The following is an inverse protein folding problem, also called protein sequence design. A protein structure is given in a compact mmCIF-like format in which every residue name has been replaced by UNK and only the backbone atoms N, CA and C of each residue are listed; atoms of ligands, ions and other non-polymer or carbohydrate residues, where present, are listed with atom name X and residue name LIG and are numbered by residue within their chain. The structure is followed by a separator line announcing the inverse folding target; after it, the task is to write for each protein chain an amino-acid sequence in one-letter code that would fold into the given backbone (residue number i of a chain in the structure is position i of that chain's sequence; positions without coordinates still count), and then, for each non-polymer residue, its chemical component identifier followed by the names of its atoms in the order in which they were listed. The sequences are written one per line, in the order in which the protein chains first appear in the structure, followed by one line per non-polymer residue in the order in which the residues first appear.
data_IF_633181805278
#
_entry.id   IF_633181805278
#
_cell.length_a   1.000
_cell.length_b   1.000
_cell.length_c   1.000
_cell.angle_alpha   90.00
_cell.angle_beta   90.00
_cell.angle_gamma   90.00
#
_symmetry.space_group_name_H-M   'P 1'
#
loop_
_entity.id
_entity.type
_entity.pdbx_description
1 polymer ?
#
# COMPACT_ATOMS: atom_id res chain seq x y z
N UNK A 1 -34.77 -4.91 -4.17
CA UNK A 1 -34.91 -4.20 -3.09
C UNK A 1 -34.54 -5.38 -1.85
N UNK A 2 -34.31 -5.14 -0.52
CA UNK A 2 -33.67 -6.17 -0.09
C UNK A 2 -34.96 -6.90 0.61
N UNK A 3 -34.99 -7.62 0.68
CA UNK A 3 -35.68 -8.72 1.55
C UNK A 3 -36.60 -7.97 2.59
N UNK A 4 -38.05 -7.53 2.62
CA UNK A 4 -38.44 -7.44 4.51
C UNK A 4 -37.82 -7.89 5.31
N UNK A 5 -38.10 -8.79 5.61
CA UNK A 5 -37.19 -9.52 6.86
C UNK A 5 -36.01 -8.92 7.46
N UNK A 6 -35.15 -8.76 6.66
CA UNK A 6 -33.57 -8.09 6.69
C UNK A 6 -33.65 -6.49 7.04
N UNK A 7 -34.39 -5.66 6.41
CA UNK A 7 -34.71 -4.14 6.71
C UNK A 7 -34.28 -4.08 8.39
N UNK A 8 -35.18 -4.41 9.61
CA UNK A 8 -35.32 -4.70 10.47
C UNK A 8 -33.82 -4.33 11.03
N UNK A 9 -33.08 -5.77 11.28
CA UNK A 9 -32.20 -5.95 11.59
C UNK A 9 -31.38 -5.17 11.10
N UNK A 10 -30.84 -4.46 9.97
CA UNK A 10 -30.05 -3.86 9.16
C UNK A 10 -30.04 -2.56 9.70
N UNK A 11 -31.28 -1.89 10.01
CA UNK A 11 -31.50 -0.48 11.12
C UNK A 11 -31.10 -0.60 12.27
N UNK A 12 -30.89 -1.72 13.39
CA UNK A 12 -30.75 -2.17 14.44
C UNK A 12 -29.08 -2.17 14.63
N UNK A 13 -28.48 -3.10 13.54
CA UNK A 13 -27.14 -2.82 13.28
C UNK A 13 -26.56 -1.44 13.48
N UNK A 14 -26.89 -0.56 12.08
CA UNK A 14 -26.76 0.50 11.84
C UNK A 14 -26.39 1.50 13.11
N UNK A 15 -28.01 1.16 13.98
CA UNK A 15 -28.34 2.66 14.68
C UNK A 15 -27.36 1.81 16.38
N UNK A 16 -26.73 0.90 16.49
CA UNK A 16 -26.34 0.00 17.23
C UNK A 16 -24.63 -0.04 17.02
N UNK A 17 -24.20 0.27 16.09
CA UNK A 17 -22.96 0.12 15.45
C UNK A 17 -22.12 1.20 16.31
N UNK A 18 -20.67 1.40 16.76
CA UNK A 18 -20.25 1.93 16.81
C UNK A 18 -18.81 2.13 15.92
N UNK A 19 -19.26 3.64 15.78
CA UNK A 19 -18.30 4.48 15.21
C UNK A 19 -17.32 4.96 14.76
N UNK A 20 -17.12 5.06 16.54
CA UNK A 20 -15.76 5.85 17.11
C UNK A 20 -14.95 5.14 18.00
N UNK A 21 -14.09 5.48 18.06
CA UNK A 21 -13.48 4.73 19.46
C UNK A 21 -13.56 5.58 20.83
N UNK A 22 -14.29 6.82 20.60
CA UNK A 22 -14.42 7.67 21.83
C UNK A 22 -15.70 7.02 22.33
N UNK A 23 -16.53 6.41 21.43
CA UNK A 23 -18.12 5.56 21.70
C UNK A 23 -17.67 4.48 22.67
N UNK A 24 -18.60 4.66 23.56
CA UNK A 24 -18.60 3.39 24.33
C UNK A 24 -18.64 1.50 23.87
N UNK A 25 -18.08 1.04 24.68
CA UNK A 25 -18.14 -0.35 23.86
C UNK A 25 -16.76 -1.03 24.06
N UNK A 26 -16.71 -2.28 23.81
CA UNK A 26 -15.50 -2.98 24.10
C UNK A 26 -15.15 -4.10 23.01
N UNK A 27 -14.56 -3.57 21.68
CA UNK A 27 -14.65 -4.27 20.37
C UNK A 27 -13.78 -4.49 20.26
N UNK A 28 -13.10 -5.63 19.11
CA UNK A 28 -11.78 -5.91 18.47
C UNK A 28 -11.68 -4.72 16.88
N UNK A 29 -12.12 -3.96 17.12
CA UNK A 29 -12.04 -2.99 15.90
C UNK A 29 -10.68 -2.11 15.89
N UNK A 30 -9.92 -2.19 14.83
CA UNK A 30 -8.96 -0.87 14.74
C UNK A 30 -9.54 0.19 13.80
N UNK A 31 -9.20 1.14 14.53
CA UNK A 31 -9.64 2.46 14.52
C UNK A 31 -8.79 3.54 14.26
N UNK A 32 -7.62 3.00 13.85
CA UNK A 32 -6.17 3.54 13.91
C UNK A 32 -5.36 3.79 12.58
N UNK A 33 -5.32 3.02 11.81
CA UNK A 33 -4.83 2.99 10.67
C UNK A 33 -5.57 3.78 9.83
N UNK A 34 -4.84 4.76 8.96
CA UNK A 34 -5.25 5.81 7.80
C UNK A 34 -6.74 5.25 6.94
N UNK A 35 -6.59 3.95 6.32
CA UNK A 35 -7.79 2.96 5.69
C UNK A 35 -9.29 2.65 6.62
N UNK A 36 -8.76 2.81 7.85
CA UNK A 36 -10.26 2.25 8.77
C UNK A 36 -10.27 4.13 9.25
N UNK A 37 -9.62 4.76 9.50
CA UNK A 37 -10.06 6.22 9.69
C UNK A 37 -11.23 6.66 8.87
N UNK A 38 -11.01 6.67 7.43
CA UNK A 38 -11.91 7.09 6.18
C UNK A 38 -12.85 6.21 6.17
N UNK A 39 -12.67 5.07 6.19
CA UNK A 39 -14.22 3.93 6.36
C UNK A 39 -15.01 4.24 7.44
N UNK A 40 -15.25 4.29 8.82
CA UNK A 40 -15.53 4.67 9.66
C UNK A 40 -15.76 6.01 9.77
N UNK A 41 -15.51 7.14 9.10
CA UNK A 41 -16.31 8.36 9.44
C UNK A 41 -17.12 8.36 7.84
N UNK A 42 -17.03 7.50 6.96
CA UNK A 42 -17.65 7.27 5.69
C UNK A 42 -19.13 6.91 6.38
N UNK A 43 -18.79 5.71 7.28
CA UNK A 43 -19.76 5.12 7.62
C UNK A 43 -20.69 5.77 8.75
N UNK A 44 -20.28 6.74 9.19
CA UNK A 44 -20.68 7.46 10.32
C UNK A 44 -21.58 8.62 9.93
N UNK A 45 -20.95 9.24 8.46
CA UNK A 45 -21.30 9.97 7.43
C UNK A 45 -23.03 9.59 7.20
N UNK A 46 -22.78 8.45 6.37
CA UNK A 46 -23.68 7.72 5.59
C UNK A 46 -25.05 7.52 6.58
N UNK A 47 -24.68 6.79 7.65
CA UNK A 47 -25.84 6.11 8.70
C UNK A 47 -26.57 7.36 9.32
N UNK A 48 -25.61 8.45 9.71
CA UNK A 48 -26.20 9.62 10.10
C UNK A 48 -27.05 10.35 8.99
N UNK A 49 -26.75 10.70 7.84
CA UNK A 49 -27.93 11.27 7.01
C UNK A 49 -28.66 10.24 6.83
N UNK A 50 -28.64 9.20 6.79
CA UNK A 50 -29.98 8.00 6.48
C UNK A 50 -31.00 8.05 7.51
N UNK A 51 -30.36 8.19 8.57
CA UNK A 51 -31.35 8.13 10.09
C UNK A 51 -31.42 9.69 10.69
N UNK A 52 -31.76 10.92 10.10
CA UNK A 52 -31.48 11.92 11.15
C UNK A 52 -32.11 12.24 12.07
N UNK A 53 -33.32 11.57 12.61
CA UNK A 53 -33.70 11.89 13.63
C UNK A 53 -33.64 10.57 14.41
N UNK A 54 -33.57 9.63 13.95
CA UNK A 54 -33.19 8.41 15.15
C UNK A 54 -31.76 8.28 16.23
N UNK A 55 -32.20 7.82 16.84
CA UNK A 55 -31.52 7.64 17.84
C UNK A 55 -30.25 6.65 18.41
N UNK A 56 -29.25 6.82 18.66
CA UNK A 56 -28.11 5.71 18.14
C UNK A 56 -28.01 5.16 19.23
N UNK A 57 -28.15 3.44 19.42
CA UNK A 57 -28.72 3.35 20.58
C UNK A 57 -27.07 3.12 21.43
N UNK A 58 -25.66 3.05 20.48
CA UNK A 58 -23.99 2.98 20.97
C UNK A 58 -24.04 4.16 22.09
N UNK A 59 -23.96 5.46 21.25
CA UNK A 59 -23.72 6.74 21.43
C UNK A 59 -24.75 7.69 22.38
N UNK A 60 -26.18 7.40 22.11
CA UNK A 60 -27.02 7.86 22.81
C UNK A 60 -27.67 9.27 21.72
N UNK A 61 -26.87 9.51 20.42
CA UNK A 61 -26.65 10.65 20.14
C UNK A 61 -27.59 10.22 18.72
N UNK A 62 -28.53 11.82 18.39
CA UNK A 62 -29.22 11.58 16.90
C UNK A 62 -28.55 11.07 15.69
N UNK A 63 -29.03 10.87 14.59
CA UNK A 63 -28.17 10.36 13.46
C UNK A 63 -27.60 11.83 12.60
N UNK A 64 -28.60 12.99 12.95
CA UNK A 64 -27.59 14.18 13.05
C UNK A 64 -26.65 14.56 13.26
N UNK A 65 -26.15 14.13 14.25
CA UNK A 65 -25.26 14.67 15.30
C UNK A 65 -24.08 13.33 14.93
N UNK A 66 -24.42 12.27 14.12
CA UNK A 66 -23.25 11.57 13.57
C UNK A 66 -22.98 12.21 12.63
N UNK A 67 -23.97 12.78 11.99
CA UNK A 67 -23.47 13.43 10.54
C UNK A 67 -22.03 14.49 10.42
N UNK A 68 -23.03 15.62 11.51
CA UNK A 68 -21.70 16.67 11.79
C UNK A 68 -20.16 15.83 12.06
N UNK A 69 -20.49 14.62 13.39
CA UNK A 69 -19.24 14.45 13.33
C UNK A 69 -18.14 13.45 12.62
N UNK A 70 -18.70 12.62 12.17
CA UNK A 70 -18.36 11.84 10.71
C UNK A 70 -17.76 12.92 9.57
N UNK A 71 -18.77 14.18 9.30
CA UNK A 71 -17.60 14.76 8.64
C UNK A 71 -17.03 15.46 8.50
N UNK A 72 -17.01 16.10 10.21
CA UNK A 72 -15.88 17.20 10.66
C UNK A 72 -14.68 16.16 10.99
N UNK A 73 -14.87 14.88 10.94
CA UNK A 73 -13.78 13.43 11.32
C UNK A 73 -13.58 13.39 9.59
N UNK A 74 -14.32 13.45 8.81
CA UNK A 74 -13.80 13.15 7.38
C UNK A 74 -13.16 14.23 6.66
N UNK A 75 -13.59 15.13 6.82
CA UNK A 75 -12.73 16.27 6.63
C UNK A 75 -11.62 16.30 6.90
N UNK A 76 -11.35 16.15 8.17
CA UNK A 76 -9.94 16.94 8.67
C UNK A 76 -9.00 15.51 8.23
N UNK A 77 -9.15 14.42 7.85
CA UNK A 77 -8.52 13.59 7.36
C UNK A 77 -8.33 13.50 5.65
N UNK A 78 -9.39 14.04 5.11
CA UNK A 78 -9.08 14.43 3.23
C UNK A 78 -8.07 15.61 3.79
N UNK A 79 -8.07 16.68 4.65
CA UNK A 79 -7.43 18.14 4.27
C UNK A 79 -5.88 17.84 4.08
N UNK A 80 -6.11 16.58 5.93
CA UNK A 80 -4.27 15.80 5.76
C UNK A 80 -3.83 15.33 5.10
N UNK A 81 -4.09 14.31 4.62
CA UNK A 81 -4.09 13.35 3.37
C UNK A 81 -3.60 14.75 1.96
N UNK A 82 -4.33 15.41 1.59
CA UNK A 82 -4.79 16.41 0.71
C UNK A 82 -3.00 17.17 0.33
N UNK A 83 -2.90 17.60 1.68
CA UNK A 83 -1.62 18.51 2.15
C UNK A 83 -0.53 17.81 2.34
N UNK A 84 -0.48 16.54 2.68
CA UNK A 84 0.86 15.59 3.20
C UNK A 84 1.26 14.50 2.48
N UNK A 85 0.16 14.10 2.01
CA UNK A 85 0.01 12.47 1.83
C UNK A 85 -0.39 11.56 2.52
N UNK A 86 0.33 10.23 2.45
CA UNK A 86 0.19 9.09 3.13
C UNK A 86 1.16 8.80 4.31
N UNK A 87 0.75 8.29 5.57
CA UNK A 87 2.04 7.94 6.31
C UNK A 87 1.91 6.81 6.49
N UNK A 88 1.22 5.86 5.92
CA UNK A 88 1.07 4.39 5.20
C UNK A 88 1.51 4.33 3.78
N UNK A 89 2.33 5.33 3.39
CA UNK A 89 2.72 5.70 1.93
C UNK A 89 2.49 4.72 0.80
N UNK A 90 1.97 4.81 -0.23
CA UNK A 90 1.58 3.63 -1.31
C UNK A 90 1.38 2.06 -1.03
N UNK A 91 0.55 2.39 0.22
CA UNK A 91 -0.19 0.80 0.91
C UNK A 91 -0.77 0.40 -0.36
N UNK A 92 -0.76 -0.74 -1.15
CA UNK A 92 -1.59 -1.41 -2.40
C UNK A 92 -2.65 -1.59 -1.61
N UNK A 93 -1.97 -2.47 -0.58
CA UNK A 93 -3.19 -3.16 0.54
C UNK A 93 -4.40 -1.98 0.75
N UNK A 94 -4.13 -0.89 1.13
CA UNK A 94 -4.91 -0.23 1.82
C UNK A 94 -5.93 1.06 1.09
N UNK A 95 -4.94 1.30 -0.03
CA UNK A 95 -4.97 2.01 -1.47
C UNK A 95 -6.84 1.92 -2.01
N UNK A 96 -6.83 0.63 -1.73
CA UNK A 96 -8.22 -0.40 -2.67
C UNK A 96 -9.54 0.11 -1.09
N UNK A 97 -8.76 0.30 -0.43
CA UNK A 97 -9.80 0.63 1.14
C UNK A 97 -10.03 1.48 1.10
N UNK A 98 -9.07 2.79 0.22
CA UNK A 98 -9.31 4.24 0.89
C UNK A 98 -10.50 4.75 -0.22
N UNK A 99 -10.30 4.06 -1.58
CA UNK A 99 -10.86 4.75 -2.77
C UNK A 99 -12.05 3.84 -2.68
N UNK A 100 -12.52 2.58 -1.73
CA UNK A 100 -14.28 2.24 -1.42
C UNK A 100 -14.96 3.21 -0.72
N UNK A 101 -13.74 3.82 0.40
CA UNK A 101 -14.36 4.88 1.08
C UNK A 101 -14.67 6.32 0.52
N UNK A 102 -14.06 6.84 -0.35
CA UNK A 102 -14.03 8.25 -0.95
C UNK A 102 -15.09 8.35 -2.19
N UNK A 103 -14.97 6.63 -2.76
CA UNK A 103 -16.67 6.37 -3.89
C UNK A 103 -17.55 6.67 -2.90
N UNK A 104 -17.91 6.31 -2.01
CA UNK A 104 -18.86 6.16 -1.31
C UNK A 104 -19.33 7.81 -0.79
N UNK A 105 -18.10 8.68 -0.63
CA UNK A 105 -18.07 9.79 -0.22
C UNK A 105 -18.86 10.52 -1.59
N UNK A 106 -18.32 10.53 -2.39
CA UNK A 106 -18.39 11.02 -3.73
C UNK A 106 -19.72 11.18 -4.39
N UNK A 107 -20.32 9.56 -4.08
CA UNK A 107 -21.30 9.18 -5.05
C UNK A 107 -22.82 9.76 -3.87
N UNK A 108 -22.79 9.78 -2.13
CA UNK A 108 -23.41 9.60 -1.38
C UNK A 108 -23.50 10.70 -0.38
N UNK A 109 -22.72 11.13 -0.06
CA UNK A 109 -22.38 12.51 0.96
C UNK A 109 -23.30 13.09 0.36
N UNK A 110 -24.07 14.28 1.47
CA UNK A 110 -24.75 15.47 0.93
C UNK A 110 -23.97 16.49 1.11
N UNK A 111 -22.49 16.34 1.18
CA UNK A 111 -21.87 17.50 1.72
C UNK A 111 -20.83 17.87 0.55
N UNK A 112 -21.09 19.08 0.01
CA UNK A 112 -20.44 19.55 -1.40
C UNK A 112 -18.97 19.75 -0.69
N UNK A 113 -18.79 19.75 0.52
CA UNK A 113 -17.26 20.34 0.72
C UNK A 113 -16.58 18.81 0.92
N UNK A 114 -17.28 18.03 1.44
CA UNK A 114 -16.11 16.42 1.27
C UNK A 114 -16.65 16.10 0.10
N UNK A 115 -17.50 16.17 -0.66
CA UNK A 115 -16.99 15.78 -2.14
C UNK A 115 -16.20 16.16 -2.96
N UNK A 116 -16.10 17.66 -2.38
CA UNK A 116 -14.93 18.50 -3.72
C UNK A 116 -13.68 17.46 -2.81
N UNK A 117 -13.22 17.48 -1.50
CA UNK A 117 -12.10 16.82 -0.90
C UNK A 117 -11.34 15.45 -1.32
N UNK A 118 -12.71 14.89 -1.16
CA UNK A 118 -12.75 13.01 -1.69
C UNK A 118 -12.47 13.21 -2.94
N UNK A 119 -13.03 14.43 -3.90
CA UNK A 119 -12.22 13.97 -5.72
C UNK A 119 -10.87 14.54 -5.55
N UNK A 120 -10.46 15.78 -4.70
CA UNK A 120 -8.87 15.45 -4.58
C UNK A 120 -7.88 14.57 -4.16
N UNK A 121 -8.50 14.09 -3.01
CA UNK A 121 -7.46 12.61 -3.03
C UNK A 121 -7.23 11.78 -3.46
N UNK A 122 -8.83 11.37 -4.04
CA UNK A 122 -8.91 10.37 -5.05
C UNK A 122 -8.39 10.53 -6.32
N UNK A 123 -8.17 11.59 -7.27
CA UNK A 123 -7.01 12.05 -8.02
C UNK A 123 -5.55 12.21 -7.50
N UNK A 124 -5.04 12.40 -6.19
CA UNK A 124 -3.71 11.71 -5.57
C UNK A 124 -3.38 10.49 -5.72
N UNK A 125 -4.18 9.76 -5.10
CA UNK A 125 -4.11 8.44 -5.03
C UNK A 125 -3.86 7.93 -6.31
N UNK A 126 -4.45 8.26 -7.75
CA UNK A 126 -4.66 7.81 -9.00
C UNK A 126 -3.46 8.34 -9.48
N UNK A 127 -3.23 9.71 -9.59
CA UNK A 127 -1.36 10.36 -9.45
C UNK A 127 -0.83 9.48 -9.10
N UNK A 128 -0.54 9.24 -7.61
CA UNK A 128 0.81 8.16 -7.10
C UNK A 128 0.67 6.84 -7.64
N UNK A 129 -0.53 5.97 -7.92
CA UNK A 129 -0.48 4.88 -8.93
C UNK A 129 -0.18 4.91 -10.50
N UNK A 130 -0.27 5.62 -10.50
CA UNK A 130 0.05 6.48 -11.76
C UNK A 130 1.49 6.11 -12.08
N UNK A 131 2.25 7.08 -11.51
CA UNK A 131 3.76 7.51 -11.30
C UNK A 131 4.37 6.23 -11.03
N UNK A 132 4.09 5.36 -10.16
CA UNK A 132 4.57 4.57 -9.67
C UNK A 132 4.25 2.90 -10.14
N UNK A 133 3.57 3.09 -11.40
CA UNK A 133 3.29 1.70 -11.90
C UNK A 133 4.48 1.18 -13.18
N UNK A 134 4.30 -0.16 -13.64
CA UNK A 134 4.74 -0.16 -14.98
C UNK A 134 4.14 -1.23 -15.46
N UNK A 135 3.46 -1.13 -16.30
CA UNK A 135 2.87 -2.28 -17.35
C UNK A 135 2.04 -2.92 -16.07
N UNK A 136 0.71 -1.65 -15.86
CA UNK A 136 -0.11 -2.62 -14.86
C UNK A 136 0.40 -3.23 -13.59
N UNK A 137 1.36 -2.96 -12.90
CA UNK A 137 2.22 -3.68 -11.69
C UNK A 137 2.38 -2.16 -10.84
N UNK A 138 1.68 -1.76 -10.03
CA UNK A 138 2.22 -0.50 -8.93
C UNK A 138 3.60 -0.96 -8.17
N UNK A 139 4.26 -1.18 -9.09
CA UNK A 139 5.80 -1.66 -8.20
C UNK A 139 6.75 -0.59 -7.55
N UNK A 140 5.94 -0.08 -6.30
CA UNK A 140 6.41 1.44 -5.76
C UNK A 140 6.94 0.73 -4.45
N UNK A 141 7.16 1.41 -3.52
CA UNK A 141 7.63 1.02 -2.15
C UNK A 141 6.03 1.70 -1.36
N UNK A 142 6.04 0.59 -0.37
CA UNK A 142 4.75 0.45 0.28
C UNK A 142 5.32 0.65 2.09
N UNK A 143 4.19 1.52 2.59
CA UNK A 143 4.27 1.62 4.06
C UNK A 143 3.99 0.59 4.85
N UNK A 144 2.42 -0.22 3.84
CA UNK A 144 2.68 -1.36 4.36
C UNK A 144 1.91 -2.59 3.34
N UNK A 145 2.54 -3.83 3.04
CA UNK A 145 2.07 -4.31 2.51
C UNK A 145 2.41 -5.92 2.87
N UNK A 146 1.73 -6.77 2.11
CA UNK A 146 1.80 -8.20 2.70
C UNK A 146 2.08 -8.97 1.32
N UNK A 147 2.74 -10.58 1.44
CA UNK A 147 3.19 -10.96 1.04
C UNK A 147 2.78 -11.59 -0.51
N UNK A 148 1.48 -11.50 -0.84
CA UNK A 148 0.85 -12.03 -1.74
C UNK A 148 0.92 -10.62 -2.77
N UNK A 149 1.03 -9.13 -2.40
CA UNK A 149 0.68 -8.32 -3.09
C UNK A 149 2.36 -7.72 -3.19
N UNK A 150 3.22 -7.82 -3.18
CA UNK A 150 4.80 -7.63 -3.00
C UNK A 150 5.58 -9.03 -3.88
N UNK A 151 4.98 -9.94 -4.11
CA UNK A 151 5.90 -11.33 -5.10
C UNK A 151 5.12 -10.90 -6.69
N UNK A 152 4.94 -9.92 -6.90
CA UNK A 152 3.97 -9.77 -8.08
C UNK A 152 2.67 -8.87 -8.68
N UNK A 153 2.24 -8.60 -9.73
CA UNK A 153 1.27 -7.83 -9.77
C UNK A 153 0.12 -8.49 -10.18
N UNK A 154 -0.22 -9.65 -10.39
CA UNK A 154 -1.45 -10.27 -10.39
C UNK A 154 -2.26 -10.22 -9.17
N UNK A 155 -1.87 -10.44 -8.42
CA UNK A 155 -2.83 -10.70 -6.98
C UNK A 155 -3.02 -9.02 -6.16
N UNK A 156 -2.51 -8.03 -6.75
CA UNK A 156 -2.22 -6.88 -5.76
C UNK A 156 -3.63 -6.36 -5.87
N UNK A 157 -3.86 -5.84 -5.03
CA UNK A 157 -5.07 -5.09 -4.76
C UNK A 157 -5.52 -3.92 -6.25
N UNK A 158 -4.67 -3.15 -6.17
CA UNK A 158 -4.36 -2.20 -7.22
C UNK A 158 -4.66 -2.36 -8.42
N UNK A 159 -4.23 -4.15 -8.83
CA UNK A 159 -4.15 -4.24 -10.60
C UNK A 159 -5.58 -4.14 -10.84
N UNK A 160 -6.47 -4.82 -10.24
CA UNK A 160 -7.91 -4.43 -10.81
C UNK A 160 -8.59 -3.09 -10.93
N UNK A 161 -7.81 -1.89 -10.11
CA UNK A 161 -8.07 -0.64 -10.15
C UNK A 161 -7.85 -0.20 -11.35
N UNK A 162 -6.21 -0.37 -11.57
CA UNK A 162 -5.19 -0.30 -12.71
C UNK A 162 -6.32 0.40 -14.23
N UNK A 163 -6.19 -1.42 -13.81
CA UNK A 163 -7.43 -2.21 -15.36
C UNK A 163 -7.98 -1.32 -15.94
N UNK A 164 -9.31 -1.00 -14.54
CA UNK A 164 -10.04 -0.31 -15.10
C UNK A 164 -10.34 1.29 -15.53
N UNK A 165 -9.20 2.09 -14.61
CA UNK A 165 -8.71 3.49 -15.03
C UNK A 165 -7.84 3.86 -16.42
N UNK A 166 -7.00 2.55 -16.86
CA UNK A 166 -6.35 3.12 -17.96
C UNK A 166 -5.61 1.70 -18.57
N UNK A 167 -6.60 0.56 -18.23
CA UNK A 167 -6.49 -0.59 -18.82
C UNK A 167 -5.12 -1.62 -18.96
N UNK A 168 -4.34 -1.16 -17.76
CA UNK A 168 -3.10 -1.89 -17.56
C UNK A 168 -3.39 -2.45 -16.21
N UNK A 169 -2.90 -3.70 -16.17
CA UNK A 169 -3.29 -4.46 -14.95
C UNK A 169 -4.03 -5.56 -14.91
N UNK A 170 -4.48 -6.63 -13.61
CA UNK A 170 -5.31 -7.61 -14.25
C UNK A 170 -6.32 -7.41 -12.98
N UNK A 171 -7.66 -8.47 -13.16
CA UNK A 171 -9.11 -7.73 -12.36
C UNK A 171 -8.15 -9.56 -11.82
N UNK A 172 -8.77 -9.20 -10.28
CA UNK A 172 -8.11 -10.78 -9.34
C UNK A 172 -9.74 -10.39 -8.37
N UNK A 173 -9.74 -11.82 -7.20
CA UNK A 173 -10.79 -11.35 -6.15
C UNK A 173 -9.82 -10.26 -5.68
N UNK A 174 -9.41 -9.41 -5.57
CA UNK A 174 -9.59 -8.31 -4.80
C UNK A 174 -10.49 -6.71 -5.80
N UNK A 175 -11.59 -6.75 -4.81
CA UNK A 175 -12.70 -6.35 -5.59
C UNK A 175 -13.28 -4.80 -4.52
N UNK A 176 -12.82 -4.54 -2.97
CA UNK A 176 -13.30 -4.06 -3.15
C UNK A 176 -13.29 -2.18 -3.70
N UNK A 177 -12.10 -2.07 -3.83
CA UNK A 177 -11.74 -0.47 -4.89
C UNK A 177 -12.37 -0.51 -6.23
N UNK A 178 -11.95 -1.98 -6.61
CA UNK A 178 -12.36 -2.00 -8.58
C UNK A 178 -13.79 -1.85 -8.71
N UNK A 179 -14.71 -2.44 -7.68
CA UNK A 179 -16.81 -2.48 -8.35
C UNK A 179 -16.54 -1.51 -7.63
N UNK A 180 -16.07 -0.88 -6.77
CA UNK A 180 -16.39 0.71 -6.12
C UNK A 180 -16.23 1.83 -6.91
N UNK A 181 -15.14 1.99 -7.49
CA UNK A 181 -14.65 2.39 -8.98
C UNK A 181 -15.71 2.60 -10.21
N UNK A 182 -15.72 0.86 -10.34
CA UNK A 182 -17.08 0.81 -11.71
C UNK A 182 -17.84 1.22 -11.46
N UNK A 183 -18.77 1.27 -10.44
CA UNK A 183 -20.16 2.01 -9.62
C UNK A 183 -20.24 3.25 -9.49
N UNK A 184 -18.88 4.05 -9.24
CA UNK A 184 -18.62 5.41 -9.59
C UNK A 184 -19.22 5.95 -10.18
N UNK A 185 -20.38 6.98 -10.29
CA UNK A 185 -21.46 7.77 -11.10
C UNK A 185 -20.76 9.12 -10.85
N UNK A 186 -20.67 9.92 -10.12
CA UNK A 186 -19.81 11.48 -10.39
C UNK A 186 -18.84 11.62 -9.78
N UNK A 187 -17.82 10.21 -10.51
CA UNK A 187 -16.60 10.93 -10.19
C UNK A 187 -15.58 10.64 -11.99
N UNK A 188 -14.62 11.18 -12.24
CA UNK A 188 -14.13 10.93 -13.91
C UNK A 188 -12.84 11.24 -13.96
N UNK A 189 -12.25 9.85 -14.04
CA UNK A 189 -10.60 10.31 -13.85
C UNK A 189 -10.11 11.14 -14.83
N UNK A 190 -9.30 11.99 -14.15
CA UNK A 190 -8.51 13.19 -15.19
C UNK A 190 -7.59 12.76 -16.26
N UNK A 191 -7.76 12.96 -17.76
CA UNK A 191 -7.35 11.84 -18.28
C UNK A 191 -5.51 12.27 -18.51
N UNK A 192 -4.96 13.24 -18.08
CA UNK A 192 -3.83 13.12 -17.91
C UNK A 192 -3.08 12.32 -16.70
N UNK A 193 -3.68 11.90 -16.08
CA UNK A 193 -3.29 10.99 -14.88
C UNK A 193 -3.57 9.63 -16.09
N UNK A 194 -4.62 9.16 -16.30
CA UNK A 194 -4.26 7.84 -17.50
C UNK A 194 -3.29 8.32 -18.59
N UNK A 195 -2.88 9.06 -18.78
CA UNK A 195 -1.58 9.00 -19.95
C UNK A 195 -0.42 8.82 -19.06
N UNK A 196 -0.15 9.51 -18.18
CA UNK A 196 0.70 9.31 -17.41
C UNK A 196 1.24 7.41 -16.88
N UNK A 197 -0.03 7.45 -16.35
CA UNK A 197 -0.13 5.76 -16.23
C UNK A 197 0.66 5.02 -17.32
N UNK A 198 0.28 5.04 -18.77
CA UNK A 198 0.50 4.35 -20.04
C UNK A 198 1.58 4.82 -20.49
N UNK A 199 2.28 6.00 -19.98
CA UNK A 199 3.26 6.67 -20.70
C UNK A 199 4.69 5.58 -21.20
N UNK A 200 5.47 5.61 -22.04
CA UNK A 200 6.09 4.77 -22.56
C UNK A 200 7.48 6.16 -22.57
N UNK A 201 7.70 6.77 -22.15
CA UNK A 201 8.91 7.82 -22.25
C UNK A 201 9.94 6.79 -21.93
N UNK A 202 11.33 7.32 -22.85
CA UNK A 202 12.45 6.78 -22.49
C UNK A 202 13.10 6.98 -21.30
N UNK A 203 13.06 8.06 -20.34
CA UNK A 203 13.32 7.66 -19.19
C UNK A 203 12.20 8.58 -18.10
N UNK A 204 11.88 8.13 -16.94
CA UNK A 204 11.80 8.98 -15.53
C UNK A 204 12.57 9.02 -14.67
N UNK A 205 12.52 10.18 -14.49
CA UNK A 205 13.00 9.78 -12.69
C UNK A 205 12.05 11.00 -11.63
N UNK A 206 10.96 10.30 -11.07
CA UNK A 206 9.95 10.67 -9.83
C UNK A 206 10.76 11.14 -8.57
N UNK A 207 10.34 11.90 -8.10
CA UNK A 207 10.81 12.34 -6.73
C UNK A 207 9.48 12.50 -5.66
N UNK A 208 9.32 11.88 -4.79
CA UNK A 208 7.93 12.06 -4.41
C UNK A 208 8.47 12.15 -2.85
N UNK A 209 7.72 13.12 -2.22
CA UNK A 209 7.70 13.23 -0.25
C UNK A 209 6.25 13.06 0.12
N UNK A 210 6.08 12.42 1.05
CA UNK A 210 4.88 12.16 1.98
C UNK A 210 5.56 12.87 3.23
N UNK A 211 5.06 13.96 4.14
CA UNK A 211 5.55 14.12 5.10
C UNK A 211 4.87 14.89 6.03
N UNK A 212 4.21 15.15 7.34
CA UNK A 212 3.51 15.74 8.07
C UNK A 212 3.69 15.28 9.91
N UNK A 213 3.04 15.69 10.28
CA UNK A 213 2.79 15.23 11.58
C UNK A 213 1.58 14.29 12.43
N UNK A 214 1.93 13.93 13.33
CA UNK A 214 0.98 12.96 14.09
C UNK A 214 0.05 13.54 15.05
N UNK A 215 -1.04 13.59 14.90
CA UNK A 215 -2.19 13.79 16.19
C UNK A 215 -2.30 12.63 17.12
N UNK A 216 -1.97 12.81 17.83
CA UNK A 216 -2.20 11.58 19.22
C UNK A 216 -3.13 11.13 18.98
N UNK A 217 -4.40 11.71 18.73
CA UNK A 217 -5.68 12.03 19.26
C UNK A 217 -6.66 10.81 17.87
N UNK A 218 -5.84 10.74 16.72
CA UNK A 218 -6.46 9.59 16.01
C UNK A 218 -4.91 8.69 15.22
N UNK A 219 -3.85 9.39 15.71
CA UNK A 219 -2.99 8.57 14.93
C UNK A 219 -1.98 7.20 16.15
N UNK A 220 -2.15 7.19 17.44
CA UNK A 220 -1.68 7.48 19.00
C UNK A 220 -0.61 7.11 18.72
N UNK A 221 0.32 8.41 18.22
CA UNK A 221 1.47 8.67 18.31
C UNK A 221 1.35 9.72 18.45
N UNK A 222 2.79 10.49 18.80
CA UNK A 222 3.18 12.41 18.14
C UNK A 222 4.56 11.68 17.56
N UNK A 223 4.69 13.60 17.13
CA UNK A 223 5.70 14.00 16.22
C UNK A 223 6.09 13.82 14.68
N UNK A 224 7.20 14.14 14.61
CA UNK A 224 6.78 14.19 12.31
C UNK A 224 7.43 12.75 11.96
N UNK A 225 6.96 12.76 10.99
CA UNK A 225 7.19 12.13 9.53
C UNK A 225 7.09 12.47 8.41
N UNK A 226 8.32 11.47 8.28
CA UNK A 226 9.22 11.84 6.65
C UNK A 226 9.05 10.53 5.77
N UNK A 227 8.61 10.36 4.40
CA UNK A 227 9.24 9.20 3.51
C UNK A 227 9.49 10.13 2.28
N UNK A 228 10.74 9.35 2.15
CA UNK A 228 11.06 10.14 0.58
C UNK A 228 11.56 9.20 -0.35
N UNK A 229 11.39 9.12 -1.57
CA UNK A 229 11.01 8.18 -2.46
C UNK A 229 11.10 8.55 -4.14
N UNK A 230 12.01 7.39 -4.47
CA UNK A 230 12.14 7.99 -6.17
C UNK A 230 12.01 6.57 -6.77
N UNK A 231 11.61 7.23 -7.88
CA UNK A 231 11.31 6.33 -9.09
C UNK A 231 11.60 6.17 -10.55
N UNK A 232 12.83 5.27 -10.68
CA UNK A 232 13.31 5.20 -11.90
C UNK A 232 12.41 4.12 -13.19
N UNK A 233 12.00 4.57 -14.25
CA UNK A 233 11.35 4.01 -15.09
C UNK A 233 11.39 3.92 -16.48
N UNK A 234 12.07 3.24 -17.02
CA UNK A 234 12.13 2.96 -19.33
C UNK A 234 11.06 2.07 -19.28
N UNK A 235 11.06 1.85 -20.43
CA UNK A 235 10.16 1.16 -21.40
C UNK A 235 10.33 -0.39 -20.90
N UNK A 236 11.58 -0.63 -20.08
CA UNK A 236 12.03 -1.76 -20.11
C UNK A 236 12.03 -2.26 -18.57
N UNK A 237 12.20 -1.73 -17.82
CA UNK A 237 12.52 -1.39 -16.20
C UNK A 237 11.34 -0.45 -15.14
N UNK A 238 11.40 -0.82 -14.32
CA UNK A 238 11.09 0.37 -12.82
C UNK A 238 11.91 -0.22 -11.97
N UNK A 239 12.41 0.26 -11.29
CA UNK A 239 13.55 0.50 -9.70
C UNK A 239 12.55 1.83 -8.90
N UNK A 240 12.09 1.23 -7.37
CA UNK A 240 11.57 2.46 -6.72
C UNK A 240 12.27 1.58 -5.21
N UNK A 241 12.66 2.97 -4.72
CA UNK A 241 12.72 3.41 -3.74
C UNK A 241 12.15 4.15 -2.42
N UNK A 242 12.69 3.58 -1.21
CA UNK A 242 12.43 4.60 -0.40
C UNK A 242 13.51 4.94 0.35
N UNK A 243 14.06 6.19 0.48
CA UNK A 243 15.36 7.03 0.67
C UNK A 243 15.50 7.06 1.89
N UNK A 244 16.70 6.55 2.54
CA UNK A 244 16.91 6.81 4.00
C UNK A 244 16.28 6.70 5.01
N UNK A 245 15.08 6.04 4.79
CA UNK A 245 13.98 5.64 5.51
C UNK A 245 14.20 4.41 6.89
N UNK A 246 14.59 5.89 7.82
CA UNK A 246 14.63 5.27 9.72
C UNK A 246 15.99 3.94 9.36
N UNK A 247 16.77 4.18 8.64
CA UNK A 247 18.15 3.21 8.77
C UNK A 247 17.78 2.31 10.10
N UNK A 248 18.64 1.39 10.47
CA UNK A 248 18.44 0.75 11.68
C UNK A 248 17.63 0.58 12.99
N UNK A 249 16.34 1.31 12.97
CA UNK A 249 15.26 1.22 13.53
C UNK A 249 14.31 -0.46 13.14
N UNK A 250 13.83 -0.84 14.34
CA UNK A 250 12.85 -1.71 13.75
C UNK A 250 11.80 -1.70 13.00
N UNK A 251 11.56 -2.13 11.87
CA UNK A 251 10.68 -2.43 10.91
C UNK A 251 9.25 -2.92 11.19
N UNK A 252 8.51 -3.38 10.39
CA UNK A 252 7.11 -3.81 10.76
C UNK A 252 6.59 -4.51 9.30
N UNK A 253 6.22 -3.43 8.17
CA UNK A 253 5.33 -3.89 7.06
C UNK A 253 5.64 -3.58 6.08
N UNK A 254 6.80 -2.39 6.22
CA UNK A 254 7.62 -2.06 5.42
C UNK A 254 7.91 -2.50 4.00
N UNK A 255 7.51 -2.07 3.33
CA UNK A 255 8.72 -2.63 1.61
C UNK A 255 9.00 -1.65 0.96
N UNK A 256 10.81 -1.61 1.03
CA UNK A 256 11.65 -0.44 1.00
C UNK A 256 12.14 -0.14 -0.77
N UNK A 257 11.95 -1.11 -1.29
CA UNK A 257 12.43 -0.95 -2.90
C UNK A 257 11.83 -2.51 -3.19
N UNK A 258 11.44 -2.01 -4.70
CA UNK A 258 11.67 -3.11 -5.76
C UNK A 258 12.12 -2.93 -7.12
N UNK A 259 12.56 -3.51 -7.99
CA UNK A 259 12.81 -3.62 -9.33
C UNK A 259 11.65 -4.30 -9.65
N UNK A 260 10.95 -3.75 -10.72
CA UNK A 260 9.81 -4.36 -11.09
C UNK A 260 10.35 -4.69 -13.23
N UNK A 261 10.04 -5.82 -14.08
CA UNK A 261 10.33 -5.75 -15.46
C UNK A 261 8.91 -6.58 -15.72
N UNK A 262 8.07 -6.72 -15.21
CA UNK A 262 7.14 -7.35 -15.53
C UNK A 262 6.03 -7.84 -14.18
N UNK A 263 4.48 -8.63 -14.50
CA UNK A 263 3.60 -8.48 -13.01
C UNK A 263 4.45 -10.00 -12.22
N UNK A 264 5.26 -10.85 -12.72
CA UNK A 264 5.77 -11.63 -12.35
C UNK A 264 6.90 -11.79 -12.03
N UNK A 265 7.95 -10.26 -12.98
CA UNK A 265 9.02 -10.11 -12.82
C UNK A 265 9.57 -8.90 -11.95
N UNK A 266 9.56 -9.66 -10.34
CA UNK A 266 9.87 -8.64 -9.31
C UNK A 266 10.90 -9.05 -8.65
N UNK A 267 11.50 -8.07 -7.66
CA UNK A 267 13.04 -8.58 -7.65
C UNK A 267 13.09 -7.36 -6.27
N UNK A 268 12.97 -7.68 -4.44
CA UNK A 268 13.43 -6.89 -3.65
C UNK A 268 14.15 -7.53 -2.53
N UNK A 269 14.89 -7.02 -1.68
CA UNK A 269 15.23 -7.37 -0.50
C UNK A 269 14.31 -7.60 0.71
N UNK A 270 14.70 -8.26 1.35
CA UNK A 270 14.28 -7.83 3.53
C UNK A 270 15.26 -8.37 4.02
N UNK A 271 14.97 -7.92 5.03
CA UNK A 271 15.22 -8.81 6.67
C UNK A 271 14.29 -9.74 7.55
N UNK A 272 14.04 -10.90 7.44
CA UNK A 272 12.70 -11.42 7.84
C UNK A 272 12.61 -11.96 9.39
N UNK A 273 12.08 -11.66 9.85
CA UNK A 273 11.21 -12.25 10.91
C UNK A 273 11.50 -13.28 11.41
N UNK A 274 10.56 -14.54 10.40
CA UNK A 274 10.29 -15.67 10.16
C UNK A 274 10.33 -16.47 9.04
N UNK A 275 10.29 -17.68 8.57
CA UNK A 275 9.97 -18.58 7.64
C UNK A 275 8.79 -18.25 6.95
N UNK A 276 7.77 -18.10 7.90
CA UNK A 276 5.78 -18.17 7.48
C UNK A 276 5.64 -16.91 6.99
N UNK A 277 5.17 -17.37 5.46
CA UNK A 277 4.57 -16.16 4.67
C UNK A 277 3.09 -15.47 4.67
N UNK A 278 2.58 -16.18 6.17
CA UNK A 278 1.26 -16.13 6.85
C UNK A 278 1.04 -14.70 7.24
N UNK A 279 -0.07 -13.60 7.02
CA UNK A 279 0.15 -12.33 7.69
C UNK A 279 -0.36 -11.70 9.13
N UNK A 280 -0.35 -13.30 9.62
CA UNK A 280 -0.51 -12.79 11.14
C UNK A 280 0.74 -12.53 11.49
N UNK A 281 2.02 -12.77 11.46
CA UNK A 281 3.47 -12.49 11.94
C UNK A 281 3.91 -11.07 11.10
N UNK A 282 3.95 -9.73 11.73
CA UNK A 282 5.00 -8.75 11.24
C UNK A 282 5.46 -8.25 11.86
N UNK A 283 7.21 -8.69 11.32
CA UNK A 283 7.18 -8.53 9.72
C UNK A 283 7.37 -10.62 9.51
N UNK A 284 7.09 -10.66 8.64
CA UNK A 284 6.86 -11.79 8.36
C UNK A 284 8.09 -12.69 7.44
N UNK A 285 7.99 -13.66 6.39
CA UNK A 285 8.96 -13.79 5.75
C UNK A 285 9.35 -13.09 4.80
N UNK A 286 8.34 -12.44 3.96
CA UNK A 286 8.78 -11.40 2.54
C UNK A 286 8.01 -9.80 3.17
N UNK A 287 7.47 -10.20 3.85
CA UNK A 287 6.76 -8.75 4.11
C UNK A 287 6.95 -7.78 5.44
N UNK A 288 7.49 -6.63 5.02
CA UNK A 288 8.05 -6.35 6.18
C UNK A 288 10.01 -6.24 6.34
N UNK A 289 10.63 -5.55 7.77
CA UNK A 289 11.93 -5.79 8.12
C UNK A 289 12.07 -5.88 9.30
N UNK A 290 12.88 -6.67 10.16
CA UNK A 290 12.75 -6.71 11.57
C UNK A 290 13.67 -5.69 11.76
N UNK A 291 14.60 -5.20 10.84
CA UNK A 291 15.56 -3.98 11.18
C UNK A 291 15.63 -3.26 9.92
N UNK A 292 14.93 -2.24 9.81
CA UNK A 292 15.07 -1.14 8.63
C UNK A 292 16.81 -1.37 7.90
N UNK A 293 16.62 -1.33 6.51
CA UNK A 293 17.94 -1.06 5.66
C UNK A 293 17.89 0.11 5.39
N UNK A 294 19.06 0.73 5.16
CA UNK A 294 19.65 2.04 4.57
C UNK A 294 19.39 2.44 3.22
N UNK A 295 18.67 3.07 2.32
CA UNK A 295 18.72 2.64 1.14
C UNK A 295 18.97 3.96 0.20
N UNK A 296 19.55 3.50 -0.34
CA UNK A 296 20.40 5.22 -1.54
C UNK A 296 19.88 4.34 -2.73
N UNK A 297 18.87 4.93 -3.88
CA UNK A 297 18.82 4.51 -5.04
C UNK A 297 19.17 5.84 -6.09
N UNK A 298 20.07 5.90 -7.11
CA UNK A 298 20.75 6.72 -8.03
C UNK A 298 19.85 6.55 -9.38
N UNK A 299 18.81 6.91 -9.96
CA UNK A 299 18.42 6.16 -11.29
C UNK A 299 18.51 4.76 -10.78
N UNK A 300 18.91 4.27 -11.94
CA UNK A 300 19.13 2.36 -12.48
C UNK A 300 19.90 1.60 -11.12
N UNK A 301 20.76 2.47 -10.38
CA UNK A 301 21.49 1.84 -9.15
C UNK A 301 20.78 2.35 -7.83
N UNK A 302 21.04 1.35 -6.88
CA UNK A 302 20.38 0.86 -5.75
C UNK A 302 21.46 0.40 -4.72
N UNK A 303 21.73 0.67 -3.77
CA UNK A 303 22.33 0.12 -3.05
C UNK A 303 21.85 0.27 -1.64
N UNK A 304 21.37 -1.13 -0.66
CA UNK A 304 20.65 -1.63 0.36
C UNK A 304 21.62 -1.98 1.63
N UNK A 305 21.72 -1.75 2.49
CA UNK A 305 22.91 -1.62 3.67
C UNK A 305 22.06 -2.18 4.56
N UNK A 306 22.08 -3.80 5.29
CA UNK A 306 21.38 -4.18 6.46
C UNK A 306 22.41 -4.14 7.56
N UNK A 307 21.87 -3.71 8.56
CA UNK A 307 22.48 -4.07 9.77
C UNK A 307 21.91 -5.02 10.75
N UNK A 308 22.11 -6.24 10.89
CA UNK A 308 21.36 -7.24 11.64
C UNK A 308 21.26 -7.00 13.03
N UNK A 309 20.87 -7.69 14.16
CA UNK A 309 20.73 -7.34 15.57
C UNK A 309 22.09 -8.98 15.80
N UNK A 310 22.75 -8.46 17.10
CA UNK A 310 23.49 -9.62 17.02
C UNK A 310 23.20 -11.20 17.51
N UNK A 311 21.75 -10.68 18.76
CA UNK A 311 20.70 -12.12 18.77
C UNK A 311 20.16 -12.60 17.28
N UNK A 312 20.50 -11.86 16.49
CA UNK A 312 19.31 -12.34 14.97
C UNK A 312 19.38 -13.68 14.98
N UNK A 313 18.19 -14.68 15.08
CA UNK A 313 18.09 -16.02 15.04
C UNK A 313 17.82 -16.40 13.44
N UNK A 314 17.96 -15.84 12.54
CA UNK A 314 17.70 -16.19 11.31
C UNK A 314 19.27 -16.37 10.52
N UNK A 315 20.15 -14.86 10.94
CA UNK A 315 21.23 -14.45 10.56
C UNK A 315 21.35 -13.72 9.19
N UNK A 316 20.25 -13.68 8.31
CA UNK A 316 20.47 -13.16 6.88
C UNK A 316 19.34 -12.70 6.53
N UNK A 317 19.67 -12.10 5.56
CA UNK A 317 18.82 -11.00 4.49
C UNK A 317 18.62 -11.73 2.98
N UNK A 318 17.20 -12.06 2.63
CA UNK A 318 17.47 -12.27 1.18
C UNK A 318 16.77 -11.81 0.31
N UNK A 319 17.01 -12.02 -1.15
CA UNK A 319 15.99 -11.27 -2.40
C UNK A 319 14.61 -12.73 -2.71
N UNK A 320 13.69 -11.71 -2.97
CA UNK A 320 13.02 -12.76 -3.77
C UNK A 320 13.62 -12.65 -5.30
N UNK A 321 13.63 -13.59 -6.02
CA UNK A 321 14.46 -13.66 -7.25
C UNK A 321 13.67 -14.50 -7.90
N UNK A 322 12.32 -14.64 -8.70
CA UNK A 322 11.49 -15.50 -8.90
C UNK A 322 11.79 -15.46 -10.49
N UNK A 323 13.37 -16.60 -10.27
CA UNK A 323 13.68 -17.31 -11.57
C UNK A 323 13.30 -18.07 -12.79
N UNK A 324 11.92 -18.33 -12.54
CA UNK A 324 11.18 -18.62 -13.81
C UNK A 324 10.17 -17.34 -14.50
N UNK A 325 10.38 -16.74 -13.89
CA UNK A 325 9.57 -15.12 -14.45
C UNK A 325 10.42 -14.33 -15.39
N UNK A 326 11.70 -14.56 -15.48
CA UNK A 326 12.75 -14.02 -16.29
C UNK A 326 12.67 -14.87 -17.32
N UNK A 327 13.43 -14.09 -19.18
CA UNK A 327 13.16 -14.92 -20.46
C UNK A 327 15.00 -15.41 -20.12
N UNK A 328 15.52 -14.95 -19.05
CA UNK A 328 16.98 -15.99 -19.23
C UNK A 328 17.62 -15.45 -17.91
N UNK A 329 18.30 -16.24 -17.06
CA UNK A 329 18.70 -15.94 -15.73
C UNK A 329 20.19 -16.47 -15.52
N UNK A 330 21.30 -15.88 -14.82
CA UNK A 330 22.37 -16.77 -14.62
C UNK A 330 23.21 -16.67 -13.40
N UNK A 331 23.85 -17.25 -12.23
CA UNK A 331 24.22 -17.08 -11.14
C UNK A 331 25.69 -16.93 -11.57
N UNK A 332 26.75 -15.62 -11.73
CA UNK A 332 28.21 -16.20 -11.93
C UNK A 332 28.82 -15.26 -11.54
N UNK A 333 30.08 -15.57 -10.45
CA UNK A 333 30.86 -14.69 -10.12
C UNK A 333 30.48 -14.09 -8.97
N UNK A 334 29.57 -14.43 -8.17
CA UNK A 334 29.10 -13.76 -7.11
C UNK A 334 28.09 -12.74 -7.38
N UNK A 335 27.37 -13.03 -8.28
CA UNK A 335 26.45 -12.04 -9.16
C UNK A 335 25.14 -12.92 -10.04
N UNK A 336 23.88 -12.32 -10.03
CA UNK A 336 22.83 -12.42 -9.78
C UNK A 336 22.34 -12.16 -11.32
N UNK A 337 22.43 -12.88 -12.67
CA UNK A 337 21.77 -11.83 -13.55
C UNK A 337 20.43 -12.06 -14.33
N UNK A 338 19.67 -11.15 -14.79
CA UNK A 338 18.48 -11.72 -14.81
C UNK A 338 18.01 -10.33 -16.24
N UNK A 339 17.68 -11.02 -18.00
CA UNK A 339 16.83 -10.82 -18.42
C UNK A 339 15.35 -11.11 -18.85
N UNK A 340 14.78 -9.67 -19.08
CA UNK A 340 13.17 -9.71 -19.40
C UNK A 340 12.75 -8.75 -20.45
N UNK A 341 12.54 -9.80 -21.85
CA UNK A 341 12.88 -8.41 -23.50
C UNK A 341 14.10 -8.26 -22.91
N UNK A 342 13.73 -6.65 -23.68
CA UNK A 342 15.30 -6.12 -23.73
C UNK A 342 16.02 -5.26 -22.50
N UNK A 343 15.34 -5.74 -21.12
CA UNK A 343 15.56 -5.00 -19.75
C UNK A 343 16.53 -5.88 -18.92
N UNK A 344 17.55 -5.85 -18.65
CA UNK A 344 18.49 -6.24 -17.66
C UNK A 344 18.40 -6.13 -15.99
N UNK A 345 18.85 -7.16 -15.12
CA UNK A 345 18.61 -6.50 -13.76
C UNK A 345 19.96 -7.61 -13.56
N UNK A 346 20.93 -7.04 -12.66
CA UNK A 346 21.88 -7.00 -11.80
C UNK A 346 22.07 -7.28 -10.31
N UNK A 347 22.21 -8.28 -9.62
CA UNK A 347 22.00 -8.43 -8.16
C UNK A 347 23.28 -9.04 -7.41
N UNK A 348 23.70 -8.18 -6.49
CA UNK A 348 25.03 -9.04 -6.17
C UNK A 348 24.54 -8.51 -4.15
N UNK A 349 25.08 -9.55 -3.59
CA UNK A 349 25.41 -9.42 -2.13
C UNK A 349 26.90 -9.17 -1.32
N UNK A 350 27.35 -8.44 -0.74
CA UNK A 350 28.77 -8.11 0.04
C UNK A 350 28.95 -9.67 0.82
N UNK A 351 27.99 -10.50 0.82
CA UNK A 351 28.54 -11.76 1.88
C UNK A 351 28.19 -12.94 0.60
N UNK A 352 28.22 -12.18 -0.20
CA UNK A 352 27.60 -13.35 -1.22
C UNK A 352 26.35 -14.21 -1.01
N UNK A 353 25.89 -14.86 -2.18
CA UNK A 353 24.34 -15.59 -1.67
C UNK A 353 24.34 -16.63 -2.05
N UNK A 354 23.28 -17.44 -1.77
CA UNK A 354 23.05 -19.16 -2.10
C UNK A 354 21.61 -19.10 -2.82
N UNK A 355 21.40 -19.53 -4.05
CA UNK A 355 20.27 -20.44 -4.36
C UNK A 355 19.17 -20.92 -3.68
N UNK A 356 18.27 -20.85 -2.96
CA UNK A 356 17.65 -21.98 -2.48
C UNK A 356 16.63 -22.59 -3.89
N UNK A 357 16.89 -23.97 -3.56
CA UNK A 357 16.25 -24.98 -4.38
C UNK A 357 15.74 -25.72 -3.83
N UNK A 358 14.87 -26.00 -3.04
CA UNK A 358 14.35 -26.62 -2.20
C UNK A 358 12.75 -26.02 -1.28
N UNK A 359 11.79 -26.49 -0.84
CA UNK A 359 10.79 -25.94 -0.12
C UNK A 359 10.18 -25.13 -0.90
N UNK A 360 9.15 -24.22 -0.67
CA UNK A 360 8.03 -23.49 -1.27
C UNK A 360 8.38 -22.31 -1.92
N UNK A 361 10.04 -21.53 -1.61
CA UNK A 361 10.72 -20.51 -2.24
C UNK A 361 11.75 -21.27 -3.40
N UNK A 362 11.45 -22.34 -3.48
CA UNK A 362 12.56 -23.07 -4.38
C UNK A 362 12.83 -22.07 -5.85
N UNK A 363 13.71 -21.57 -5.93
CA UNK A 363 14.02 -21.35 -7.57
C UNK A 363 13.72 -19.46 -7.57
N UNK A 364 13.22 -19.01 -6.26
CA UNK A 364 12.71 -17.88 -5.88
C UNK A 364 13.18 -17.23 -5.10
N UNK A 365 14.67 -17.54 -3.91
CA UNK A 365 14.82 -16.91 -3.42
C UNK A 365 16.79 -17.11 -3.12
N UNK A 366 17.35 -15.83 -3.02
CA UNK A 366 18.86 -15.68 -2.93
C UNK A 366 18.98 -15.28 -1.26
N UNK A 367 19.81 -16.19 -0.65
CA UNK A 367 20.09 -16.01 0.96
C UNK A 367 21.39 -15.50 0.98
N UNK A 368 21.19 -14.46 1.60
CA UNK A 368 23.09 -13.75 1.99
C UNK A 368 23.12 -13.75 3.02
N UNK A 369 23.71 -14.88 4.07
CA UNK A 369 23.63 -15.07 5.65
C UNK A 369 24.95 -13.81 6.16
N UNK A 370 25.14 -13.60 7.27
CA UNK A 370 25.63 -12.51 8.17
C UNK A 370 24.92 -11.42 8.45
N UNK A 371 25.68 -10.99 9.50
CA UNK A 371 25.28 -9.98 10.01
C UNK A 371 25.11 -8.52 9.66
N UNK A 372 26.00 -8.27 9.03
CA UNK A 372 26.54 -7.30 8.23
C UNK A 372 26.05 -7.11 5.92
N UNK A 373 25.21 -6.83 5.98
CA UNK A 373 25.05 -7.04 4.73
C UNK A 373 25.12 -5.99 3.59
N UNK A 374 25.37 -5.95 2.17
CA UNK A 374 25.60 -4.99 1.18
C UNK A 374 24.49 -5.37 0.21
N UNK A 375 23.40 -4.62 0.13
CA UNK A 375 22.95 -5.55 -1.80
C UNK A 375 22.88 -4.23 -2.66
N UNK A 376 23.61 -4.63 -3.94
CA UNK A 376 23.62 -3.69 -5.05
C UNK A 376 23.12 -4.41 -6.20
#
# INVERSE_FOLDING_TARGET
SFPEIIKQPLEDCILGFRYWADEPGSDAMWFWSENHQILFHTCEILAGQRYPDRIFSNSGQTGQWHREKGERLARAWLEKRARYGFQEWDSNCYFEHDLLALSHLLDLAESEEIWELAAVVMDKIFLTIALNSYKGVFGSTHGRSYTPFIKGGYLETTSGISRLMWGLGTFNQHILGTVSMACNENYQLPQVIAAIATDQTETMWSRERHAGEHEEAVDRRSGHWEVNKVTYRTPEYMLCSAQDYHPGERGYQQHIWQATMGPDAVVFVNHPACLNEDNAHRPGAWHGNVILPRVAQWQDVLVAIHKLPEDDWLGFTHAYFPSYAFDEHTLRDGWAFARKGDGYLALTAAQGFELITQGQNAYRELRSHGGHNVWL
#
